data_IF_161399051043
#
_entry.id   IF_161399051043
#
_cell.length_a   1.000
_cell.length_b   1.000
_cell.length_c   1.000
_cell.angle_alpha   90.00
_cell.angle_beta   90.00
_cell.angle_gamma   90.00
#
_symmetry.space_group_name_H-M   'P 1'
#
loop_
_entity.id
_entity.type
_entity.pdbx_description
1 polymer ?
#
# COMPACT_ATOMS: atom_id res chain seq x y z
N UNK A 1 7.28 0.11 2.60
CA UNK A 1 8.25 0.24 1.71
C UNK A 1 7.80 0.82 0.47
N UNK A 2 8.72 1.88 -0.21
CA UNK A 2 8.38 2.50 -1.06
C UNK A 2 9.36 1.73 -2.17
N UNK A 3 8.96 1.76 -3.70
CA UNK A 3 8.86 0.29 -4.50
C UNK A 3 9.27 1.66 -5.41
N UNK A 4 10.89 2.27 -6.08
CA UNK A 4 10.79 2.94 -6.96
C UNK A 4 10.15 3.05 -8.04
N UNK A 5 9.41 3.80 -9.05
CA UNK A 5 9.25 3.21 -10.18
C UNK A 5 9.74 3.09 -11.55
N UNK A 6 11.28 3.84 -11.60
CA UNK A 6 11.84 3.52 -12.08
C UNK A 6 13.10 2.47 -11.07
N UNK A 7 14.54 2.98 -11.13
CA UNK A 7 15.22 2.53 -10.75
C UNK A 7 15.56 3.03 -9.04
N UNK A 8 16.09 2.63 -7.89
CA UNK A 8 16.60 3.33 -6.71
C UNK A 8 17.63 4.43 -7.16
N UNK A 9 18.55 4.07 -8.02
CA UNK A 9 19.17 4.94 -8.73
C UNK A 9 18.67 6.42 -9.01
N UNK A 10 18.10 6.16 -9.91
CA UNK A 10 16.87 7.43 -10.72
C UNK A 10 16.60 8.71 -9.83
N UNK A 11 17.47 9.96 -10.04
CA UNK A 11 16.99 10.90 -9.53
C UNK A 11 16.62 12.44 -9.73
N UNK A 12 15.81 11.93 -10.68
CA UNK A 12 15.52 12.97 -12.10
C UNK A 12 14.72 13.88 -11.42
N UNK A 13 14.66 15.28 -11.69
CA UNK A 13 13.30 16.11 -11.61
C UNK A 13 12.56 16.37 -12.49
N UNK A 14 13.19 16.02 -13.46
CA UNK A 14 12.54 16.04 -14.78
C UNK A 14 11.78 15.33 -15.62
N UNK A 15 11.57 14.28 -15.24
CA UNK A 15 10.52 12.99 -15.23
C UNK A 15 9.53 13.10 -14.30
N UNK A 16 8.37 13.87 -14.99
CA UNK A 16 7.46 13.78 -14.19
C UNK A 16 5.81 13.26 -15.36
N UNK A 17 4.94 12.92 -14.51
CA UNK A 17 3.75 12.11 -14.58
C UNK A 17 2.32 12.92 -14.06
N UNK A 18 1.19 12.64 -14.58
CA UNK A 18 -0.21 12.72 -14.07
C UNK A 18 -0.65 11.92 -12.83
N UNK A 19 -0.83 12.13 -11.50
CA UNK A 19 -0.98 11.44 -10.69
C UNK A 19 -2.34 11.17 -11.11
N UNK A 20 -2.87 9.43 -11.46
CA UNK A 20 -4.86 9.38 -12.39
C UNK A 20 -5.47 10.09 -10.87
N UNK A 21 -4.88 9.88 -9.64
CA UNK A 21 -6.32 10.08 -8.22
C UNK A 21 -6.23 11.47 -8.36
N UNK A 22 -5.57 12.62 -8.24
CA UNK A 22 -5.56 13.91 -7.97
C UNK A 22 -5.23 14.78 -9.37
N UNK A 23 -4.91 14.25 -10.63
CA UNK A 23 -4.83 14.99 -11.56
C UNK A 23 -3.48 15.70 -11.73
N UNK A 24 -2.74 15.91 -10.40
CA UNK A 24 -1.86 16.83 -10.23
C UNK A 24 -0.38 16.36 -10.60
N UNK A 25 0.75 16.96 -11.40
CA UNK A 25 1.83 16.93 -11.56
C UNK A 25 2.67 16.51 -10.50
N UNK A 26 3.40 15.15 -10.95
CA UNK A 26 4.16 14.80 -9.58
C UNK A 26 5.78 14.09 -10.50
N UNK A 27 6.77 14.54 -9.50
CA UNK A 27 8.19 13.85 -9.85
C UNK A 27 8.18 12.57 -10.07
N UNK A 28 8.59 11.82 -10.80
CA UNK A 28 8.17 9.97 -10.99
C UNK A 28 9.55 9.82 -9.59
N UNK A 29 10.68 9.99 -10.03
CA UNK A 29 11.58 9.41 -9.11
C UNK A 29 11.68 10.15 -7.55
N UNK A 30 10.70 11.01 -7.22
CA UNK A 30 10.81 11.30 -5.91
C UNK A 30 9.55 10.59 -5.15
N UNK A 31 8.64 9.53 -5.93
CA UNK A 31 7.59 9.23 -5.80
C UNK A 31 8.01 7.88 -5.38
N UNK A 32 7.11 6.41 -4.91
CA UNK A 32 7.49 5.18 -4.66
C UNK A 32 5.87 4.22 -5.18
N UNK A 33 5.84 3.16 -5.60
CA UNK A 33 4.76 2.58 -4.83
C UNK A 33 4.47 2.15 -3.41
N UNK A 34 3.56 2.14 -3.00
CA UNK A 34 3.59 1.65 -1.16
C UNK A 34 3.92 -0.16 -1.59
N UNK A 35 4.54 -0.26 -0.67
CA UNK A 35 4.47 -1.93 -0.81
C UNK A 35 4.54 -2.46 0.70
N UNK A 36 3.66 -3.64 1.49
CA UNK A 36 4.07 -4.25 1.95
C UNK A 36 4.84 -5.32 2.20
N UNK A 37 6.17 -5.57 3.20
CA UNK A 37 6.93 -6.27 3.06
C UNK A 37 7.09 -6.90 4.94
N UNK A 38 6.52 -8.62 5.06
CA UNK A 38 6.50 -9.12 6.33
C UNK A 38 7.72 -10.32 5.84
N UNK A 39 8.55 -10.39 6.95
CA UNK A 39 9.90 -11.24 7.12
C UNK A 39 8.89 -12.42 7.98
N UNK A 40 8.84 -13.34 6.87
CA UNK A 40 8.74 -14.81 7.17
C UNK A 40 9.45 -15.92 8.70
N UNK A 41 10.68 -15.60 8.18
CA UNK A 41 11.47 -15.91 8.77
C UNK A 41 12.87 -15.22 9.10
N UNK A 42 13.78 -15.74 9.68
CA UNK A 42 15.12 -15.18 10.07
C UNK A 42 15.60 -14.57 9.05
N UNK A 43 15.58 -15.85 7.64
CA UNK A 43 16.34 -15.22 6.38
C UNK A 43 15.96 -14.23 6.18
N UNK A 44 14.36 -14.03 5.42
CA UNK A 44 13.54 -12.89 5.28
C UNK A 44 13.42 -11.75 6.17
N UNK A 45 13.82 -11.62 7.78
CA UNK A 45 14.60 -10.41 8.36
C UNK A 45 15.52 -9.85 7.95
N UNK A 46 16.57 -10.90 8.09
CA UNK A 46 18.06 -10.31 7.25
C UNK A 46 17.98 -9.64 6.02
N UNK A 47 17.27 -9.79 5.10
CA UNK A 47 16.92 -9.78 3.68
C UNK A 47 15.84 -8.22 3.53
N UNK A 48 14.96 -8.39 4.78
CA UNK A 48 14.32 -6.88 4.81
C UNK A 48 15.29 -6.03 5.67
N UNK A 49 16.29 -6.03 6.30
CA UNK A 49 17.34 -5.45 6.61
C UNK A 49 18.31 -5.52 5.88
N UNK A 50 18.61 -5.90 4.53
CA UNK A 50 19.45 -5.25 3.83
C UNK A 50 18.71 -4.34 2.79
N UNK A 51 17.48 -4.51 2.35
CA UNK A 51 16.53 -3.86 1.72
C UNK A 51 16.19 -2.48 2.08
N UNK A 52 16.19 -2.21 3.46
CA UNK A 52 16.01 -1.21 4.32
C UNK A 52 17.33 -0.11 4.41
N UNK A 53 18.25 -1.11 4.57
CA UNK A 53 19.58 -0.48 4.42
C UNK A 53 20.36 -0.02 3.17
N UNK A 54 19.84 -0.17 2.22
CA UNK A 54 20.01 -0.35 0.39
C UNK A 54 18.94 1.38 0.03
N UNK A 55 17.72 1.35 0.68
CA UNK A 55 17.10 2.17 0.45
C UNK A 55 17.57 3.29 1.09
N UNK A 56 17.98 3.19 2.04
CA UNK A 56 18.42 4.49 2.73
C UNK A 56 20.27 5.14 2.27
N UNK A 57 20.93 3.99 1.91
CA UNK A 57 22.26 4.45 1.52
C UNK A 57 22.04 4.72 -0.29
N UNK A 58 21.14 4.17 -0.94
CA UNK A 58 21.38 4.24 -2.35
C UNK A 58 20.28 4.85 -3.56
N UNK A 59 19.07 4.58 -2.67
CA UNK A 59 17.70 4.56 -2.95
C UNK A 59 17.16 5.83 -2.20
N UNK A 60 17.50 6.88 -1.28
CA UNK A 60 17.28 7.95 -0.96
C UNK A 60 17.09 9.38 -1.71
N UNK A 61 15.90 9.85 -2.31
CA UNK A 61 15.44 10.46 -2.99
C UNK A 61 14.09 11.34 -2.30
N UNK A 62 14.46 12.39 -1.28
CA UNK A 62 13.21 12.47 -1.11
C UNK A 62 12.38 11.71 0.14
N UNK A 63 12.44 10.00 -0.04
CA UNK A 63 12.23 9.19 0.44
C UNK A 63 12.82 8.33 0.81
N UNK A 64 13.05 7.23 1.23
CA UNK A 64 14.20 5.75 1.38
C UNK A 64 13.33 5.08 0.41
N UNK A 65 14.08 4.40 -0.99
CA UNK A 65 13.13 3.55 -1.90
C UNK A 65 13.58 2.36 -1.83
N UNK A 66 13.25 1.48 -2.21
CA UNK A 66 13.47 0.02 -2.92
C UNK A 66 13.40 0.24 -4.34
N UNK A 67 14.17 -0.93 -5.16
CA UNK A 67 13.09 -1.03 -6.61
C UNK A 67 13.12 -2.60 -7.03
N UNK A 68 12.77 -3.00 -7.81
CA UNK A 68 12.54 -4.65 -8.25
C UNK A 68 13.70 -4.86 -8.39
N UNK A 69 14.81 -4.81 -8.59
CA UNK A 69 16.30 -5.42 -8.91
C UNK A 69 16.58 -5.90 -7.82
N UNK A 70 16.68 -4.80 -6.26
CA UNK A 70 17.27 -5.50 -4.99
C UNK A 70 15.76 -6.49 -4.57
N UNK A 71 14.78 -6.19 -5.05
CA UNK A 71 13.66 -7.07 -4.02
C UNK A 71 14.02 -8.38 -4.49
N UNK A 72 14.31 -8.52 -6.06
CA UNK A 72 14.65 -9.71 -6.85
C UNK A 72 15.86 -10.46 -5.78
N UNK A 73 16.99 -9.61 -5.64
CA UNK A 73 17.64 -10.26 -4.87
C UNK A 73 18.02 -10.78 -3.47
N UNK A 74 17.00 -10.03 -2.73
CA UNK A 74 16.73 -9.92 -1.17
C UNK A 74 14.83 -10.81 -1.05
N UNK A 75 14.91 -11.13 -1.86
CA UNK A 75 13.02 -11.91 -1.57
C UNK A 75 12.82 -12.93 -0.95
N UNK A 76 13.88 -13.81 -0.95
CA UNK A 76 13.45 -15.24 0.35
C UNK A 76 13.43 -14.95 1.54
N UNK A 77 12.38 -15.79 2.00
CA UNK A 77 11.99 -15.52 2.99
C UNK A 77 10.74 -14.40 3.97
N UNK A 78 10.80 -13.21 2.48
CA UNK A 78 9.61 -12.13 2.57
C UNK A 78 8.01 -12.87 2.42
N UNK A 79 7.21 -12.00 2.82
CA UNK A 79 5.58 -12.22 2.13
C UNK A 79 5.90 -10.50 2.43
N UNK A 80 4.66 -10.89 0.80
CA UNK A 80 4.66 -9.27 0.14
C UNK A 80 2.91 -9.00 -0.08
N UNK A 81 2.33 -7.97 0.01
CA UNK A 81 1.25 -7.28 -0.22
C UNK A 81 1.37 -6.20 -0.69
N UNK A 82 0.33 -6.04 -1.55
CA UNK A 82 0.13 -5.00 -2.60
C UNK A 82 -0.29 -3.72 -1.76
N UNK A 83 -0.22 -3.45 -0.58
CA UNK A 83 -0.27 -2.24 -0.18
C UNK A 83 -2.11 -1.69 -0.31
N UNK A 84 -2.29 -0.49 0.17
CA UNK A 84 -3.71 0.43 -0.24
C UNK A 84 -3.07 1.54 -1.45
N UNK A 85 -4.23 2.63 -1.48
CA UNK A 85 -4.38 2.78 -3.07
C UNK A 85 -2.82 3.24 -3.58
N UNK A 86 -2.23 3.57 -2.46
CA UNK A 86 -1.04 4.08 -3.54
C UNK A 86 0.23 2.76 -3.80
N UNK A 87 -0.79 1.68 -3.81
CA UNK A 87 0.95 0.48 -4.49
C UNK A 87 0.64 0.47 -5.86
N UNK A 88 1.63 -0.39 -6.72
CA UNK A 88 1.31 -0.18 -7.83
C UNK A 88 0.77 -0.40 -8.79
N UNK A 89 -0.66 -1.81 -8.28
CA UNK A 89 -1.22 -2.33 -8.78
C UNK A 89 -2.31 -1.52 -8.80
N UNK A 90 -3.24 -1.24 -7.44
CA UNK A 90 -4.31 0.07 -7.75
C UNK A 90 -3.94 1.33 -8.51
N UNK A 91 -2.94 1.72 -7.93
CA UNK A 91 -2.87 3.07 -9.10
C UNK A 91 -2.59 2.95 -10.70
N UNK A 92 -2.32 1.32 -11.75
CA UNK A 92 -2.31 1.35 -12.84
C UNK A 92 -4.22 0.89 -12.65
N UNK A 93 -4.82 0.14 -12.30
CA UNK A 93 -6.11 0.69 -12.02
C UNK A 93 -6.75 1.41 -12.30
N UNK A 94 -6.69 2.74 -11.15
CA UNK A 94 -7.06 3.85 -11.36
C UNK A 94 -6.81 4.92 -12.54
N UNK A 95 -5.40 4.20 -12.75
CA UNK A 95 -4.85 5.29 -14.20
C UNK A 95 -5.64 4.25 -15.17
N UNK A 96 -6.48 3.17 -15.38
CA UNK A 96 -7.29 2.49 -16.40
C UNK A 96 -6.48 1.45 -17.14
N UNK A 97 -5.07 1.29 -16.42
CA UNK A 97 -3.72 0.62 -16.92
C UNK A 97 -4.29 -0.61 -16.66
N UNK A 98 -5.13 -1.54 -17.16
CA UNK A 98 -5.52 -3.07 -16.66
C UNK A 98 -4.31 -4.08 -16.85
N UNK A 99 -3.71 -4.00 -18.29
CA UNK A 99 -2.71 -4.96 -18.66
C UNK A 99 -1.48 -4.84 -17.64
N UNK A 100 -0.82 -3.28 -17.42
CA UNK A 100 0.02 -3.40 -16.67
C UNK A 100 -0.03 -3.46 -15.27
N UNK A 101 -1.30 -3.48 -15.23
CA UNK A 101 -1.61 -3.88 -13.26
C UNK A 101 -1.35 -5.87 -13.78
N UNK A 102 -1.87 -6.35 -14.17
CA UNK A 102 -1.75 -7.71 -15.12
C UNK A 102 -0.57 -8.14 -14.73
N UNK A 103 0.11 -8.04 -15.60
CA UNK A 103 1.56 -7.51 -15.69
C UNK A 103 2.58 -7.76 -14.33
N UNK A 104 1.85 -6.47 -13.53
CA UNK A 104 2.72 -6.32 -11.86
C UNK A 104 2.21 -7.56 -11.42
N UNK A 105 0.87 -7.73 -11.20
CA UNK A 105 0.59 -8.78 -10.51
C UNK A 105 1.50 -10.38 -10.64
N UNK A 106 1.89 -10.30 -12.17
CA UNK A 106 2.51 -11.77 -12.70
C UNK A 106 3.98 -11.72 -11.84
N UNK A 107 4.45 -10.62 -12.32
CA UNK A 107 5.74 -10.39 -11.88
C UNK A 107 5.74 -10.80 -10.28
N UNK A 108 4.73 -10.18 -9.51
CA UNK A 108 5.41 -10.59 -8.05
C UNK A 108 4.86 -11.85 -7.73
N UNK A 109 4.10 -12.22 -8.94
CA UNK A 109 2.90 -13.73 -8.01
C UNK A 109 4.42 -14.80 -8.35
N UNK A 110 5.30 -14.64 -9.93
CA UNK A 110 6.33 -15.01 -9.96
C UNK A 110 7.48 -14.97 -8.91
N UNK A 111 7.62 -14.19 -8.61
CA UNK A 111 9.06 -14.14 -7.69
C UNK A 111 9.04 -14.72 -6.56
N UNK A 112 7.43 -14.24 -5.45
CA UNK A 112 6.80 -14.43 -4.43
C UNK A 112 6.59 -15.94 -4.29
N UNK A 113 5.85 -16.44 -5.82
CA UNK A 113 4.60 -17.72 -4.89
C UNK A 113 3.30 -17.39 -4.37
N UNK A 114 3.49 -18.15 -3.48
CA UNK A 114 2.15 -18.19 -2.12
C UNK A 114 2.30 -17.34 -1.48
N UNK A 115 3.52 -16.46 -0.99
CA UNK A 115 3.85 -15.29 -0.47
C UNK A 115 3.23 -14.26 -0.62
N UNK A 116 2.55 -14.09 -2.06
CA UNK A 116 2.24 -12.79 -2.49
C UNK A 116 0.68 -12.65 -2.62
N UNK A 117 -0.06 -11.19 -1.96
CA UNK A 117 -1.31 -11.22 -1.76
C UNK A 117 -1.58 -9.72 -2.25
N UNK A 118 -2.83 -10.12 -2.77
CA UNK A 118 -3.59 -8.41 -2.80
C UNK A 118 -4.20 -8.15 -1.87
N UNK A 119 -4.15 -6.72 -1.34
CA UNK A 119 -4.91 -6.32 -0.37
C UNK A 119 -5.95 -5.53 -0.69
N UNK A 120 -7.27 -5.62 -0.06
CA UNK A 120 -8.32 -4.89 -0.44
C UNK A 120 -8.51 -4.60 1.29
N UNK A 121 -9.20 -2.60 1.12
CA UNK A 121 -9.82 -2.13 2.05
C UNK A 121 -10.91 -1.48 2.17
N UNK A 122 -11.63 -1.03 3.17
CA UNK A 122 -12.67 0.06 3.23
C UNK A 122 -12.40 0.66 4.20
N UNK A 123 -12.44 2.26 4.06
CA UNK A 123 -12.43 3.35 5.20
C UNK A 123 -13.93 3.96 4.93
N UNK A 124 -14.77 3.55 4.86
CA UNK A 124 -15.96 4.00 4.98
C UNK A 124 -16.22 5.38 6.06
N UNK A 125 -16.84 6.24 5.80
CA UNK A 125 -16.38 7.28 6.81
C UNK A 125 -17.37 8.55 6.28
N UNK A 126 -17.85 9.27 7.38
CA UNK A 126 -18.87 10.48 7.82
C UNK A 126 -17.91 11.73 8.41
N UNK A 127 -17.27 11.01 8.83
CA UNK A 127 -17.07 11.66 9.95
C UNK A 127 -16.23 13.34 9.26
N UNK A 128 -16.22 14.76 10.37
CA UNK A 128 -15.55 15.87 9.70
C UNK A 128 -14.12 15.73 9.66
N UNK A 129 -13.97 16.68 8.59
CA UNK A 129 -12.39 16.85 8.22
C UNK A 129 -11.93 15.55 7.83
N UNK A 130 -12.34 15.03 6.97
CA UNK A 130 -12.20 13.48 6.69
C UNK A 130 -11.71 13.59 4.79
N UNK A 131 -10.73 12.29 4.56
CA UNK A 131 -10.70 12.21 3.14
C UNK A 131 -12.27 11.47 2.69
N UNK A 132 -13.16 11.94 1.91
CA UNK A 132 -14.50 10.69 1.91
C UNK A 132 -14.41 10.37 0.95
N UNK A 133 -13.37 10.85 -0.15
CA UNK A 133 -13.02 9.95 -1.89
C UNK A 133 -12.37 8.74 -1.86
N UNK A 134 -12.01 8.84 -0.75
CA UNK A 134 -11.45 7.11 -0.06
C UNK A 134 -11.77 5.99 -0.24
N UNK A 135 -12.87 5.97 0.13
CA UNK A 135 -13.81 4.91 0.19
C UNK A 135 -14.25 4.38 -1.03
N UNK A 136 -14.81 5.71 -2.02
CA UNK A 136 -15.53 5.65 -3.67
C UNK A 136 -14.30 5.24 -4.37
N UNK A 137 -13.22 5.41 -4.22
CA UNK A 137 -11.79 4.96 -5.41
C UNK A 137 -11.64 3.38 -4.41
N UNK A 138 -11.68 2.87 -3.32
CA UNK A 138 -11.23 1.76 -3.17
C UNK A 138 -12.84 0.64 -3.44
N UNK A 139 -13.98 0.84 -3.26
CA UNK A 139 -15.15 0.28 -3.85
C UNK A 139 -15.16 0.21 -5.76
N UNK A 140 -14.18 1.47 -6.48
CA UNK A 140 -14.19 1.02 -7.64
C UNK A 140 -13.39 0.04 -7.88
N UNK A 141 -11.97 0.30 -7.40
CA UNK A 141 -11.59 -1.04 -7.77
C UNK A 141 -11.34 -1.92 -7.39
N UNK A 142 -12.18 -2.56 -6.41
CA UNK A 142 -12.35 -3.61 -5.66
C UNK A 142 -12.32 -4.54 -6.83
N UNK A 143 -13.51 -4.50 -7.60
CA UNK A 143 -14.08 -5.43 -8.31
C UNK A 143 -12.83 -6.45 -9.26
N UNK A 144 -12.49 -5.00 -9.84
CA UNK A 144 -10.98 -5.31 -10.85
C UNK A 144 -9.78 -6.13 -10.25
N UNK A 145 -9.65 -5.77 -8.88
CA UNK A 145 -8.77 -6.52 -7.70
C UNK A 145 -8.83 -8.25 -7.71
N UNK A 146 -9.87 -7.96 -7.63
CA UNK A 146 -10.58 -9.83 -6.85
C UNK A 146 -10.37 -10.27 -8.66
N UNK A 147 -11.20 -9.65 -9.71
CA UNK A 147 -10.91 -10.56 -11.32
C UNK A 147 -9.44 -10.82 -11.07
N UNK A 148 -8.81 -10.15 -11.37
CA UNK A 148 -6.79 -9.84 -11.13
C UNK A 148 -6.60 -10.99 -10.61
N UNK A 149 -6.69 -10.93 -9.22
CA UNK A 149 -6.14 -12.14 -8.57
C UNK A 149 -6.80 -13.07 -8.35
N UNK A 150 -7.78 -13.69 -9.27
CA UNK A 150 -8.62 -14.98 -9.25
C UNK A 150 -8.07 -15.51 -10.30
N UNK A 151 -8.23 -14.26 -12.13
CA UNK A 151 -6.69 -14.38 -13.05
C UNK A 151 -5.60 -15.49 -12.54
N UNK A 152 -4.89 -14.70 -12.13
CA UNK A 152 -3.52 -15.12 -11.60
C UNK A 152 -3.36 -15.86 -10.65
N UNK A 153 -4.20 -16.60 -10.04
CA UNK A 153 -4.61 -17.37 -8.43
C UNK A 153 -3.76 -16.74 -7.75
N UNK A 154 -3.86 -15.56 -7.12
CA UNK A 154 -3.65 -14.94 -5.92
C UNK A 154 -4.45 -14.79 -4.80
N UNK A 155 -3.83 -15.18 -3.64
CA UNK A 155 -5.17 -14.82 -2.71
C UNK A 155 -5.28 -13.57 -2.23
N UNK A 156 -6.15 -12.62 -1.70
CA UNK A 156 -6.57 -11.59 -1.64
C UNK A 156 -6.74 -11.63 0.00
N UNK A 157 -6.07 -10.85 0.63
CA UNK A 157 -6.84 -10.20 1.94
C UNK A 157 -6.97 -9.09 2.29
N UNK A 158 -8.13 -8.66 3.78
CA UNK A 158 -8.90 -7.79 3.97
C UNK A 158 -7.80 -6.66 5.12
N UNK A 159 -7.73 -5.55 4.82
CA UNK A 159 -6.48 -5.14 5.79
C UNK A 159 -7.06 -3.56 5.88
N UNK A 160 -6.78 -3.15 7.07
CA UNK A 160 -7.33 -2.06 7.21
C UNK A 160 -6.39 -0.45 7.67
N UNK A 161 -5.03 -1.11 6.93
CA UNK A 161 -3.87 0.35 7.00
C UNK A 161 -3.83 1.23 8.25
N UNK A 162 -3.96 0.43 9.50
CA UNK A 162 -3.85 0.43 10.08
C UNK A 162 -2.64 1.77 10.84
N UNK A 163 -2.77 3.46 11.15
CA UNK A 163 -1.91 3.95 11.16
C UNK A 163 -1.81 4.33 13.02
N UNK A 164 -3.21 4.52 13.75
CA UNK A 164 -3.12 4.48 15.20
C UNK A 164 -4.44 3.18 15.71
N UNK A 165 -4.31 3.42 17.17
CA UNK A 165 -4.48 2.26 18.03
C UNK A 165 -6.06 2.32 18.13
N UNK A 166 -6.54 3.07 18.96
CA UNK A 166 -8.39 3.51 18.96
C UNK A 166 -8.26 4.22 18.21
N UNK A 167 -10.34 4.43 18.32
CA UNK A 167 -10.67 5.52 17.59
C UNK A 167 -10.84 6.84 17.54
N UNK A 168 -10.35 7.18 18.87
CA UNK A 168 -10.38 8.23 19.37
C UNK A 168 -8.77 8.94 19.19
N UNK A 169 -8.30 8.25 18.96
CA UNK A 169 -6.64 8.61 18.53
C UNK A 169 -6.63 9.44 16.77
N UNK A 170 -7.79 9.13 16.24
CA UNK A 170 -8.02 10.07 15.18
C UNK A 170 -7.55 11.56 14.74
N UNK A 171 -7.91 12.51 16.10
CA UNK A 171 -7.82 13.75 16.06
C UNK A 171 -6.33 14.17 16.31
N UNK A 172 -5.54 12.88 17.51
CA UNK A 172 -4.30 13.11 17.37
C UNK A 172 -3.40 12.95 16.33
N UNK A 173 -3.97 12.24 16.14
CA UNK A 173 -3.19 11.65 14.25
C UNK A 173 -3.31 12.76 13.34
N UNK A 174 -4.87 13.51 13.60
CA UNK A 174 -4.25 14.27 12.31
C UNK A 174 -3.66 15.75 12.63
N UNK A 175 -3.52 15.57 13.52
CA UNK A 175 -2.74 16.85 14.35
C UNK A 175 -0.75 16.42 14.00
N UNK A 176 -0.62 14.96 14.32
CA UNK A 176 1.08 14.90 14.08
C UNK A 176 1.26 14.52 12.36
N UNK A 177 -0.05 14.62 11.74
CA UNK A 177 0.25 14.87 10.22
C UNK A 177 0.24 16.55 9.87
N UNK A 178 -0.34 17.38 10.84
CA UNK A 178 -0.41 18.73 10.52
C UNK A 178 0.99 19.02 10.93
N UNK A 179 1.59 18.55 12.12
CA UNK A 179 3.18 19.02 12.60
C UNK A 179 4.42 18.13 11.77
N UNK A 180 3.81 17.25 10.54
CA UNK A 180 5.40 16.68 10.18
C UNK A 180 5.13 17.64 8.56
N UNK A 181 4.02 18.31 8.50
CA UNK A 181 3.50 18.65 7.06
C UNK A 181 3.76 20.15 6.99
N UNK A 182 4.29 20.60 8.41
CA UNK A 182 4.24 22.37 8.19
C UNK A 182 2.48 22.68 8.53
N UNK A 183 1.86 22.00 8.56
CA UNK A 183 0.31 22.52 8.02
C UNK A 183 -0.37 23.33 9.13
N UNK A 184 -1.26 23.81 9.02
CA UNK A 184 -2.69 24.63 9.95
C UNK A 184 -3.53 23.59 10.04
N UNK A 185 -3.82 23.48 11.58
CA UNK A 185 -5.40 22.51 11.32
C UNK A 185 -6.19 23.08 10.63
N UNK A 186 -6.36 24.70 10.59
CA UNK A 186 -7.62 25.47 9.46
C UNK A 186 -7.47 25.40 8.55
N UNK A 187 -6.28 24.87 7.64
CA UNK A 187 -6.39 24.95 6.25
C UNK A 187 -6.42 23.54 5.61
N UNK A 188 -7.83 24.17 4.85
CA UNK A 188 -8.33 22.85 4.04
C UNK A 188 -7.83 22.31 3.16
N UNK A 189 -6.77 22.66 2.55
CA UNK A 189 -5.96 22.32 1.40
C UNK A 189 -4.41 21.57 2.28
N UNK A 190 -5.32 20.45 2.72
CA UNK A 190 -3.96 20.05 3.17
C UNK A 190 -4.47 18.63 3.15
N UNK A 191 -3.13 17.60 3.58
CA UNK A 191 -3.49 16.04 3.97
C UNK A 191 -4.90 15.60 5.05
N UNK A 192 -5.55 14.63 4.41
CA UNK A 192 -6.90 14.49 5.60
C UNK A 192 -6.62 12.74 5.02
N UNK A 193 -7.07 12.07 6.45
CA UNK A 193 -7.29 10.44 6.42
C UNK A 193 -8.60 10.95 6.59
N UNK A 194 -9.18 9.36 6.49
CA UNK A 194 -10.54 8.97 6.28
C UNK A 194 -11.20 8.77 8.07
N UNK A 195 -10.34 8.99 8.97
CA UNK A 195 -10.64 8.51 10.09
C UNK A 195 -10.75 7.19 10.76
N UNK A 196 -11.05 6.25 9.51
CA UNK A 196 -11.14 5.15 10.05
C UNK A 196 -9.67 3.97 9.90
N UNK A 197 -8.38 4.06 9.84
CA UNK A 197 -7.07 3.48 9.92
C UNK A 197 -7.02 3.13 11.28
N UNK A 198 -7.67 3.25 12.45
CA UNK A 198 -7.93 2.76 13.79
C UNK A 198 -7.68 0.70 13.74
N UNK A 199 -7.24 0.39 14.48
CA UNK A 199 -6.99 -1.15 14.84
C UNK A 199 -8.39 -1.73 15.24
N UNK A 200 -9.30 -1.97 14.68
CA UNK A 200 -9.94 -2.98 14.43
C UNK A 200 -10.25 -4.38 15.07
N UNK A 201 -11.35 -5.09 15.67
CA UNK A 201 -11.31 -6.07 16.24
C UNK A 201 -11.57 -6.78 14.99
N UNK A 202 -11.27 -8.20 15.12
CA UNK A 202 -12.28 -8.92 14.16
C UNK A 202 -13.71 -9.15 13.86
N UNK A 203 -14.52 -8.71 14.65
CA UNK A 203 -15.75 -8.78 14.81
C UNK A 203 -16.05 -7.44 13.58
N UNK A 204 -15.41 -6.40 14.00
CA UNK A 204 -15.57 -5.07 13.17
C UNK A 204 -15.25 -5.38 11.22
N UNK A 205 -13.89 -5.71 11.20
CA UNK A 205 -13.14 -6.22 10.27
C UNK A 205 -14.10 -6.93 9.45
N UNK A 206 -14.94 -8.14 10.08
CA UNK A 206 -15.86 -9.15 9.93
C UNK A 206 -17.11 -8.35 8.99
N UNK A 207 -17.56 -7.52 10.13
CA UNK A 207 -19.00 -6.62 9.63
C UNK A 207 -18.50 -5.70 7.91
N UNK A 208 -16.95 -5.13 8.12
CA UNK A 208 -16.86 -4.28 7.04
C UNK A 208 -16.85 -5.44 5.63
N UNK A 209 -16.14 -6.44 5.43
CA UNK A 209 -16.41 -7.53 4.58
C UNK A 209 -16.78 -8.78 4.70
N UNK A 210 -17.96 -8.37 4.93
CA UNK A 210 -19.08 -9.58 5.76
C UNK A 210 -19.20 -10.29 3.83
N UNK A 211 -19.02 -9.43 2.64
CA UNK A 211 -19.32 -10.34 1.34
C UNK A 211 -18.22 -10.68 0.61
N UNK A 212 -16.89 -10.38 1.46
CA UNK A 212 -15.85 -11.53 0.75
C UNK A 212 -14.95 -11.86 2.05
N UNK A 213 -16.08 -12.63 2.74
CA UNK A 213 -15.07 -13.30 4.10
C UNK A 213 -14.43 -14.45 3.80
N UNK A 214 -13.73 -14.38 2.16
CA UNK A 214 -12.37 -15.44 2.36
C UNK A 214 -11.04 -14.35 2.71
N UNK A 215 -11.81 -13.23 2.38
CA UNK A 215 -10.18 -12.36 2.29
C UNK A 215 -9.90 -11.67 3.62
N UNK A 216 -10.73 -11.84 4.94
CA UNK A 216 -10.07 -12.06 6.32
C UNK A 216 -9.68 -13.55 6.48
N UNK A 217 -10.53 -14.52 5.97
CA UNK A 217 -9.84 -15.80 6.40
C UNK A 217 -8.07 -15.87 5.94
N UNK A 218 -8.31 -15.97 4.66
CA UNK A 218 -6.51 -15.55 3.91
C UNK A 218 -5.53 -14.79 5.18
N UNK A 219 -5.79 -13.88 5.90
CA UNK A 219 -5.04 -13.15 6.74
C UNK A 219 -4.27 -14.34 7.95
N UNK A 220 -5.13 -15.71 8.37
CA UNK A 220 -4.73 -15.97 9.22
C UNK A 220 -3.53 -17.08 8.65
N UNK A 221 -3.41 -17.34 6.99
CA UNK A 221 -2.94 -18.11 6.34
C UNK A 221 -0.99 -17.43 6.57
N UNK A 222 -1.07 -16.07 7.04
CA UNK A 222 0.05 -15.05 6.92
C UNK A 222 0.52 -15.23 8.50
N UNK A 223 -0.64 -15.12 9.35
CA UNK A 223 0.02 -15.52 11.06
C UNK A 223 0.50 -17.29 10.48
N UNK A 224 -0.10 -18.32 10.18
CA UNK A 224 -0.11 -19.67 10.49
C UNK A 224 2.07 -19.65 9.40
N UNK A 225 2.32 -18.56 8.32
CA UNK A 225 4.03 -18.57 7.92
C UNK A 225 4.90 -18.03 8.57
N UNK A 226 4.34 -17.29 9.65
CA UNK A 226 5.52 -16.43 10.59
C UNK A 226 5.84 -17.09 11.44
#
# INVERSE_FOLDING_TARGET
AYCARRTLFDKDKDVKEINAETGREFIVDRSGWHLILLAKNKKGYQNLCKLVSQSWIDGFYDRPRIDKNILEKYHEGLIVCSACLGGEIPQKIMAKKIAEADEAIKWFKNLFGEDFYIEIQRHQTDKPASDTQVFERQQQIIPTLLSLAEKNNVKVIATNDVHFVEEEHAEAHDRLICLSTGRKLAEENRMHYTKQEWLKTPEEMFQIFKDIPQALENTQEIVDKV
#
